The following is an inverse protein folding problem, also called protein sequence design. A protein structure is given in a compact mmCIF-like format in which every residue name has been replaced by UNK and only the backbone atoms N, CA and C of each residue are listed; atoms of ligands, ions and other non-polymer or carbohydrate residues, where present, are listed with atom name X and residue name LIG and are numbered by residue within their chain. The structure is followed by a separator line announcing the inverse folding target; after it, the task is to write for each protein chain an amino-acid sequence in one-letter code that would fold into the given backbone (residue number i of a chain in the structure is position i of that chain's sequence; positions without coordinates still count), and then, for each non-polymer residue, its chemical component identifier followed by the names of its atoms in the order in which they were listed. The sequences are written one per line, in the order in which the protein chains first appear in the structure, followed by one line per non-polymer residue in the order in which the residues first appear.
data_IF_957951156011
#
_entry.id   IF_957951156011
#
_cell.length_a   1.000
_cell.length_b   1.000
_cell.length_c   1.000
_cell.angle_alpha   90.00
_cell.angle_beta   90.00
_cell.angle_gamma   90.00
#
_symmetry.space_group_name_H-M   'P 1'
#
loop_
_entity.id
_entity.type
_entity.pdbx_description
1 polymer ?
#
# COMPACT_ATOMS: atom_id res chain seq x y z
N UNK A 1 8.62 -14.16 -4.33
CA UNK A 1 9.55 -12.54 -4.20
C UNK A 1 8.39 -11.68 -4.96
N UNK A 2 6.97 -11.02 -4.14
CA UNK A 2 6.31 -10.57 -4.29
C UNK A 2 6.58 -9.20 -4.76
N UNK A 3 5.94 -8.34 -5.55
CA UNK A 3 6.58 -7.04 -6.17
C UNK A 3 5.14 -6.32 -6.11
N UNK A 4 5.58 -4.74 -5.35
CA UNK A 4 4.34 -3.58 -5.57
C UNK A 4 4.00 -3.39 -6.72
N UNK A 5 3.29 -2.68 -7.43
CA UNK A 5 3.34 -2.51 -8.06
C UNK A 5 2.92 -1.26 -8.60
N UNK A 6 2.83 -0.52 -7.15
CA UNK A 6 3.17 1.12 -7.21
C UNK A 6 4.67 1.50 -7.07
N UNK A 7 5.21 0.71 -6.23
CA UNK A 7 6.63 1.40 -6.74
C UNK A 7 7.45 0.16 -7.23
N UNK A 8 7.14 -0.54 -7.75
CA UNK A 8 8.31 -2.35 -8.32
C UNK A 8 9.14 -2.19 -6.99
N UNK A 9 9.34 -2.60 -6.01
CA UNK A 9 9.77 -2.67 -5.43
C UNK A 9 9.65 -4.12 -4.62
N UNK A 10 10.65 -4.97 -3.52
CA UNK A 10 9.91 -6.31 -3.37
C UNK A 10 9.15 -6.07 -2.18
N UNK A 11 8.21 -6.36 -2.29
CA UNK A 11 7.49 -6.53 -0.70
C UNK A 11 7.63 -7.57 0.18
N UNK A 12 8.08 -7.22 1.30
CA UNK A 12 8.17 -8.20 2.30
C UNK A 12 6.66 -7.87 2.97
N UNK A 13 6.34 -9.82 3.23
CA UNK A 13 5.78 -10.11 3.79
C UNK A 13 4.30 -9.22 4.99
N UNK A 14 5.89 -8.51 6.16
CA UNK A 14 4.80 -7.51 7.55
C UNK A 14 4.62 -6.41 6.58
N UNK A 15 4.59 -6.06 5.32
CA UNK A 15 4.35 -4.85 4.39
C UNK A 15 3.09 -4.83 3.14
N UNK A 16 3.03 -6.32 2.95
CA UNK A 16 2.68 -6.88 1.94
C UNK A 16 0.44 -6.45 2.33
N UNK A 17 0.62 -5.83 0.97
CA UNK A 17 -1.29 -5.33 1.29
C UNK A 17 -1.83 -6.21 -0.20
N UNK A 18 -2.88 -6.89 -0.44
CA UNK A 18 -3.36 -7.49 -1.07
C UNK A 18 -4.71 -6.26 -1.66
N UNK A 19 -4.23 -5.05 -2.74
CA UNK A 19 -5.42 -4.62 -2.86
C UNK A 19 -6.37 -4.70 -4.39
N UNK A 20 -7.48 -5.37 -4.45
CA UNK A 20 -8.03 -5.48 -5.92
C UNK A 20 -7.38 -6.59 -6.45
N UNK A 21 -6.77 -7.71 -6.23
CA UNK A 21 -5.83 -8.45 -6.29
C UNK A 21 -4.11 -8.40 -6.72
N UNK A 22 -4.43 -6.82 -6.72
CA UNK A 22 -2.86 -6.66 -6.79
C UNK A 22 -1.81 -6.57 -5.78
N UNK A 23 -0.39 -6.76 -5.47
CA UNK A 23 0.62 -7.00 -4.60
C UNK A 23 0.57 -5.80 -4.35
N UNK A 24 0.88 -5.02 -3.13
CA UNK A 24 1.27 -3.25 -2.86
C UNK A 24 1.76 -3.41 -1.27
N UNK A 25 3.07 -2.41 -1.13
CA UNK A 25 2.99 -2.07 0.09
C UNK A 25 1.63 -1.47 0.76
N UNK A 26 1.57 -2.22 2.30
CA UNK A 26 0.94 -0.76 2.94
C UNK A 26 1.13 0.47 2.98
N UNK A 27 2.03 0.76 2.56
CA UNK A 27 2.32 2.49 2.96
C UNK A 27 2.47 2.78 1.27
N UNK A 28 2.58 2.16 0.60
CA UNK A 28 2.48 2.20 -0.85
C UNK A 28 0.38 2.87 -1.45
N UNK A 29 -0.22 1.19 -0.93
CA UNK A 29 -1.65 1.91 -1.36
C UNK A 29 -1.68 3.77 -1.41
N UNK A 30 -1.77 3.76 -2.28
CA UNK A 30 -1.88 5.42 -2.32
C UNK A 30 -3.35 5.86 -3.58
N UNK A 31 -4.56 6.77 -3.70
CA UNK A 31 -5.63 6.68 -4.74
C UNK A 31 -4.55 7.86 -5.80
N UNK A 32 -4.55 7.72 -6.92
CA UNK A 32 -4.15 8.66 -8.00
C UNK A 32 -5.23 9.60 -8.02
N UNK A 33 -6.81 9.49 -7.82
CA UNK A 33 -7.57 10.39 -7.67
C UNK A 33 -7.53 10.91 -6.51
N UNK A 34 -7.20 10.31 -5.58
CA UNK A 34 -7.23 11.89 -4.25
C UNK A 34 -5.72 12.02 -3.76
N UNK A 35 -4.99 11.47 -4.60
CA UNK A 35 -3.42 11.74 -3.92
C UNK A 35 -3.08 11.83 -2.61
N UNK A 36 -3.94 11.07 -2.21
CA UNK A 36 -3.69 10.71 -0.79
C UNK A 36 -3.21 9.08 -0.79
N UNK A 37 -2.33 8.79 0.75
CA UNK A 37 -1.36 7.79 0.68
C UNK A 37 -3.30 7.35 1.26
N UNK A 38 -3.49 6.25 1.11
CA UNK A 38 -4.43 5.64 2.00
C UNK A 38 -4.02 4.25 3.17
N UNK A 39 -2.63 5.38 3.61
CA UNK A 39 -2.16 4.26 4.61
C UNK A 39 -3.24 4.39 6.00
N UNK A 40 -3.61 2.71 5.97
CA UNK A 40 -4.03 2.17 7.59
C UNK A 40 -3.48 3.05 8.44
N UNK A 41 -3.01 3.26 8.79
CA UNK A 41 -1.70 4.42 9.74
C UNK A 41 -2.11 5.61 10.11
N UNK A 42 -3.17 6.25 9.46
CA UNK A 42 -4.03 7.32 10.27
C UNK A 42 -5.37 7.25 10.55
N UNK A 43 -5.79 6.20 11.16
CA UNK A 43 -7.10 6.19 11.99
C UNK A 43 -7.26 6.35 13.29
N UNK A 44 -6.56 7.24 13.78
CA UNK A 44 -6.46 7.48 15.50
C UNK A 44 -5.38 8.84 15.77
N UNK A 45 -6.59 9.90 15.74
CA UNK A 45 -6.36 11.24 16.75
C UNK A 45 -7.63 12.16 16.66
N UNK A 46 -9.43 12.02 16.53
CA UNK A 46 -9.89 12.62 17.78
C UNK A 46 -10.84 11.89 17.98
#
# INVERSE_FOLDING_TARGET
REMCSACLTPVYPMEKLLANKLILHSNCFCCKHCKKKLSLHNYSSI
#
